data_IF_878574746072
#
_entry.id   IF_878574746072
#
_cell.length_a   1.000
_cell.length_b   1.000
_cell.length_c   1.000
_cell.angle_alpha   90.00
_cell.angle_beta   90.00
_cell.angle_gamma   90.00
#
_symmetry.space_group_name_H-M   'P 1'
#
loop_
_entity.id
_entity.type
_entity.pdbx_description
1 polymer ?
#
# COMPACT_ATOMS: atom_id res chain seq x y z
N UNK A 1 -13.27 25.31 -20.39
CA UNK A 1 -12.76 24.16 -20.12
C UNK A 1 -12.48 23.80 -18.87
N UNK A 2 -13.06 22.04 -18.31
CA UNK A 2 -13.39 21.84 -17.22
C UNK A 2 -12.37 21.26 -16.44
N UNK A 3 -11.38 22.55 -15.70
CA UNK A 3 -10.12 21.75 -14.86
C UNK A 3 -10.97 20.83 -13.58
N UNK A 4 -11.02 19.50 -14.26
CA UNK A 4 -11.04 18.53 -13.38
C UNK A 4 -9.55 18.27 -12.32
N UNK A 5 -9.72 18.50 -11.30
CA UNK A 5 -8.80 18.09 -10.56
C UNK A 5 -7.85 16.63 -10.74
N UNK A 6 -6.67 17.06 -11.36
CA UNK A 6 -5.88 15.67 -11.91
C UNK A 6 -5.72 14.93 -10.69
N UNK A 7 -6.70 14.15 -10.20
CA UNK A 7 -7.03 12.75 -9.07
C UNK A 7 -6.78 11.59 -10.11
N UNK A 8 -5.78 10.59 -9.38
CA UNK A 8 -5.41 9.60 -9.97
C UNK A 8 -6.57 8.61 -10.60
N UNK A 9 -6.63 7.81 -11.44
CA UNK A 9 -8.52 7.19 -12.03
C UNK A 9 -8.25 5.98 -11.21
N UNK A 10 -7.23 4.82 -10.14
CA UNK A 10 -7.10 4.44 -8.83
C UNK A 10 -6.91 4.95 -7.84
N UNK A 11 -7.08 4.52 -6.60
CA UNK A 11 -6.29 5.34 -5.49
C UNK A 11 -4.80 4.18 -5.24
N UNK A 12 -4.15 5.09 -5.03
CA UNK A 12 -2.69 4.20 -4.51
C UNK A 12 -2.52 2.81 -3.53
N UNK A 13 -3.65 2.66 -2.51
CA UNK A 13 -3.28 1.86 -2.01
C UNK A 13 -4.44 0.86 -2.54
N UNK A 14 -4.71 0.94 -3.97
CA UNK A 14 -5.20 -0.67 -4.94
C UNK A 14 -3.88 -1.36 -4.74
N UNK A 15 -3.01 -0.71 -4.76
CA UNK A 15 -1.79 -1.81 -5.15
C UNK A 15 -1.11 -2.15 -3.79
N UNK A 16 0.04 -3.01 -3.62
CA UNK A 16 0.90 -3.36 -2.64
C UNK A 16 2.05 -2.20 -3.12
N UNK A 17 2.50 -1.65 -1.97
CA UNK A 17 3.81 -0.67 -1.72
C UNK A 17 4.91 -2.23 -2.41
N UNK A 18 4.73 -2.89 -1.53
CA UNK A 18 6.36 -3.78 -2.34
C UNK A 18 6.36 -4.35 -3.42
N UNK A 19 4.99 -5.16 -4.23
CA UNK A 19 5.33 -5.72 -5.05
C UNK A 19 4.65 -5.06 -6.14
N UNK A 20 3.48 -3.90 -6.65
CA UNK A 20 2.85 -3.03 -7.29
C UNK A 20 1.75 -3.62 -7.72
N UNK A 21 1.28 -5.06 -7.32
CA UNK A 21 0.41 -5.75 -7.74
C UNK A 21 -1.03 -5.20 -7.10
N UNK A 22 -1.99 -5.06 -8.05
CA UNK A 22 -3.09 -4.77 -7.31
C UNK A 22 -3.83 -5.61 -5.83
N UNK A 23 -4.38 -4.90 -5.07
CA UNK A 23 -4.29 -5.95 -3.88
C UNK A 23 -6.09 -5.38 -3.36
N UNK A 24 -7.09 -6.42 -3.10
CA UNK A 24 -8.35 -6.34 -2.95
C UNK A 24 -8.36 -6.00 -1.65
N UNK A 25 -9.53 -4.57 -1.53
CA UNK A 25 -9.34 -4.40 0.45
C UNK A 25 -9.00 -6.04 1.70
N UNK A 26 -9.64 -7.03 0.90
CA UNK A 26 -9.73 -8.31 2.09
C UNK A 26 -8.20 -8.63 2.09
N UNK A 27 -7.19 -8.33 0.96
CA UNK A 27 -5.76 -8.44 1.25
C UNK A 27 -4.80 -7.71 1.42
N UNK A 28 -5.30 -6.47 1.70
CA UNK A 28 -4.36 -5.45 2.29
C UNK A 28 -4.36 -5.74 4.10
N UNK A 29 -2.74 -5.03 4.36
CA UNK A 29 -2.30 -5.41 5.39
C UNK A 29 -1.51 -3.53 5.48
N UNK A 30 -1.60 -3.46 6.84
CA UNK A 30 -1.10 -2.41 7.23
C UNK A 30 0.55 -2.54 6.97
N UNK A 31 1.04 -1.46 6.89
CA UNK A 31 3.24 -1.26 6.73
C UNK A 31 3.39 -1.51 7.99
N UNK A 32 2.93 -2.18 9.11
CA UNK A 32 3.75 -2.13 10.30
C UNK A 32 5.00 -2.29 10.79
N UNK A 33 5.71 -1.94 11.92
CA UNK A 33 7.29 -1.91 12.14
C UNK A 33 7.80 -2.88 11.77
N UNK A 34 7.49 -4.64 12.38
CA UNK A 34 7.67 -5.64 11.97
C UNK A 34 7.99 -5.78 10.46
N UNK A 35 7.57 -5.09 9.23
CA UNK A 35 7.05 -5.07 8.00
C UNK A 35 8.42 -4.31 7.77
N UNK A 36 8.56 -2.69 8.15
CA UNK A 36 9.51 -2.29 8.30
C UNK A 36 10.60 -2.56 8.29
N UNK A 37 11.13 -3.07 9.20
CA UNK A 37 12.08 -3.98 9.51
C UNK A 37 12.23 -4.93 8.73
N UNK A 38 11.62 -5.87 8.19
CA UNK A 38 11.70 -7.00 7.40
C UNK A 38 12.09 -6.15 5.74
N UNK A 39 11.43 -5.25 5.56
CA UNK A 39 11.72 -4.66 4.12
C UNK A 39 12.91 -4.04 4.25
N UNK A 40 13.74 -3.43 5.52
CA UNK A 40 14.95 -2.53 5.80
C UNK A 40 16.23 -3.85 5.30
N UNK A 41 15.75 -5.06 6.04
CA UNK A 41 17.30 -5.78 6.50
C UNK A 41 17.01 -6.73 4.61
N UNK A 42 15.71 -7.42 4.09
CA UNK A 42 15.38 -7.98 3.36
C UNK A 42 16.51 -6.84 1.60
N UNK A 43 15.55 -5.43 1.67
CA UNK A 43 16.13 -4.92 0.67
C UNK A 43 17.39 -3.94 0.54
N UNK A 44 17.61 -3.51 1.97
CA UNK A 44 18.44 -2.70 2.36
C UNK A 44 18.35 -1.52 2.31
N UNK A 45 17.02 -1.05 2.32
CA UNK A 45 16.67 0.49 2.13
C UNK A 45 15.50 0.33 3.51
N UNK A 46 15.02 1.72 3.98
CA UNK A 46 13.62 2.09 4.78
C UNK A 46 12.73 1.93 3.87
N UNK A 47 11.36 1.79 3.93
CA UNK A 47 10.15 1.99 3.48
C UNK A 47 10.07 3.03 3.65
N UNK A 48 10.32 4.56 2.13
CA UNK A 48 9.47 5.55 2.15
C UNK A 48 8.22 6.20 1.87
N UNK A 49 8.12 7.39 1.68
CA UNK A 49 7.16 8.25 1.07
C UNK A 49 5.93 7.47 1.42
N UNK A 50 5.52 7.39 2.95
CA UNK A 50 4.29 7.02 3.42
C UNK A 50 3.49 7.97 3.74
N UNK A 51 3.97 9.59 3.77
CA UNK A 51 3.53 10.22 3.39
C UNK A 51 3.04 10.99 2.21
N UNK A 52 3.31 10.38 1.00
CA UNK A 52 2.91 11.13 -0.05
C UNK A 52 1.65 10.60 -0.77
N UNK A 53 0.93 11.17 -1.27
CA UNK A 53 -0.74 11.00 -1.66
C UNK A 53 -0.07 9.64 -2.77
N UNK A 54 1.11 10.07 -3.52
CA UNK A 54 1.45 9.37 -5.01
C UNK A 54 2.42 8.04 -5.07
N UNK A 55 2.66 7.57 -3.44
CA UNK A 55 2.60 6.06 -3.37
C UNK A 55 1.77 5.53 -2.59
N UNK A 56 1.89 4.16 -2.83
CA UNK A 56 0.70 3.21 -1.73
C UNK A 56 1.39 3.53 0.22
N UNK A 57 0.25 3.13 0.87
CA UNK A 57 0.77 2.57 2.02
C UNK A 57 0.54 1.60 2.86
N UNK A 58 -0.15 0.27 1.67
CA UNK A 58 -0.67 -0.65 2.46
C UNK A 58 0.27 -1.84 1.25
N UNK A 59 0.65 -3.03 1.83
CA UNK A 59 1.27 -3.99 1.39
C UNK A 59 0.21 -5.39 1.13
N UNK A 60 -0.02 -5.85 0.29
CA UNK A 60 -0.80 -7.13 -0.05
C UNK A 60 -0.24 -8.37 0.45
N UNK A 61 -1.11 -9.38 1.25
CA UNK A 61 -1.09 -10.42 2.54
C UNK A 61 0.47 -11.44 1.88
N UNK A 62 0.47 -11.22 0.61
CA UNK A 62 1.28 -12.22 0.03
C UNK A 62 3.00 -11.59 0.37
N UNK A 63 3.34 -10.26 -0.16
CA UNK A 63 4.23 -9.65 0.17
C UNK A 63 4.71 -9.71 2.33
N UNK A 64 3.19 -9.38 2.67
CA UNK A 64 3.38 -9.26 4.15
C UNK A 64 3.74 -10.52 4.76
N UNK A 65 2.96 -11.76 4.49
CA UNK A 65 3.88 -13.35 5.06
C UNK A 65 4.85 -13.48 4.47
N UNK A 66 5.76 -13.40 3.29
CA UNK A 66 6.58 -13.43 2.83
C UNK A 66 8.03 -12.79 3.39
N UNK A 67 7.80 -11.65 3.74
CA UNK A 67 8.95 -10.46 4.64
C UNK A 67 8.92 -11.24 6.39
N UNK A 68 7.61 -11.40 7.09
CA UNK A 68 7.70 -11.90 8.12
C UNK A 68 8.08 -13.54 8.21
N UNK A 69 7.30 -14.22 7.13
CA UNK A 69 8.40 -15.66 7.59
C UNK A 69 9.88 -15.67 6.83
N UNK A 70 10.09 -14.86 5.79
CA UNK A 70 11.98 -15.01 6.02
C UNK A 70 12.54 -14.27 7.03
N UNK A 71 11.70 -13.61 7.86
CA UNK A 71 12.40 -12.50 8.85
C UNK A 71 12.60 -13.62 10.06
N UNK A 72 11.21 -14.59 10.14
CA UNK A 72 11.18 -15.72 11.08
C UNK A 72 12.54 -17.07 10.56
N UNK A 73 12.93 -17.02 9.79
CA UNK A 73 13.56 -18.12 8.78
C UNK A 73 13.14 -19.08 8.32
N UNK A 74 11.84 -18.92 8.29
CA UNK A 74 10.81 -20.29 7.68
C UNK A 74 10.48 -19.64 6.42
N UNK A 75 11.16 -18.69 5.64
CA UNK A 75 11.28 -18.27 3.95
C UNK A 75 12.30 -17.97 3.66
N UNK A 76 13.05 -19.08 2.83
CA UNK A 76 14.21 -18.62 2.16
C UNK A 76 14.57 -17.25 1.32
N UNK A 77 13.55 -16.82 0.78
CA UNK A 77 13.78 -15.60 -0.26
C UNK A 77 12.21 -15.11 -0.56
N UNK A 78 12.35 -13.58 -0.57
CA UNK A 78 11.14 -13.11 -1.43
C UNK A 78 11.20 -13.43 -3.15
N UNK A 79 10.29 -13.22 -3.88
CA UNK A 79 10.29 -13.93 -5.37
C UNK A 79 11.14 -12.82 -5.78
N UNK A 80 11.79 -11.48 -5.56
CA UNK A 80 12.54 -10.55 -6.21
C UNK A 80 13.39 -9.55 -5.05
N UNK A 81 14.58 -9.36 -5.86
CA UNK A 81 15.99 -9.00 -4.65
C UNK A 81 15.24 -7.37 -4.53
N UNK A 82 14.43 -6.83 -6.06
CA UNK A 82 14.73 -5.14 -5.93
C UNK A 82 12.44 -5.02 -5.43
N UNK A 83 12.30 -4.32 -4.56
CA UNK A 83 11.09 -4.33 -4.64
C UNK A 83 10.49 -3.41 -5.88
N UNK A 84 9.37 -3.14 -5.81
CA UNK A 84 8.69 -2.00 -6.06
C UNK A 84 9.14 -0.49 -5.91
N UNK A 85 9.38 0.46 -7.29
CA UNK A 85 10.49 1.49 -6.68
C UNK A 85 9.38 2.84 -6.98
N UNK A 86 8.83 3.49 -5.82
CA UNK A 86 7.41 4.45 -6.31
C UNK A 86 8.32 5.91 -6.55
N UNK A 87 7.97 6.52 -7.54
CA UNK A 87 8.22 8.38 -7.49
C UNK A 87 7.28 8.85 -8.41
N UNK A 88 7.16 10.04 -7.72
CA UNK A 88 6.18 10.75 -8.14
C UNK A 88 5.58 11.28 -9.57
N UNK A 89 4.37 10.45 -10.30
CA UNK A 89 4.19 10.96 -11.67
C UNK A 89 4.03 12.44 -12.04
N UNK A 90 4.94 12.52 -13.77
CA UNK A 90 4.94 13.51 -14.06
C UNK A 90 3.46 14.16 -14.19
N UNK A 91 3.05 12.90 -14.95
CA UNK A 91 1.36 13.06 -15.74
C UNK A 91 0.70 11.92 -15.46
N UNK A 92 -1.01 12.37 -15.30
CA UNK A 92 -1.72 11.08 -15.45
C UNK A 92 -2.11 9.87 -16.43
N UNK A 93 -1.91 10.33 -17.35
CA UNK A 93 -2.03 9.83 -18.77
C UNK A 93 -0.74 9.11 -19.31
N UNK A 94 0.21 9.01 -18.86
CA UNK A 94 1.11 8.14 -19.57
C UNK A 94 2.19 7.71 -18.43
N UNK A 95 2.62 8.80 -17.34
CA UNK A 95 3.73 8.52 -15.69
C UNK A 95 3.04 8.16 -14.94
N UNK A 96 1.72 7.99 -14.93
CA UNK A 96 1.42 7.38 -13.29
C UNK A 96 0.79 6.16 -13.52
N UNK A 97 1.44 4.92 -12.84
CA UNK A 97 1.29 3.79 -13.03
C UNK A 97 -0.49 3.49 -12.21
N UNK A 98 -0.83 4.09 -11.54
CA UNK A 98 -2.33 4.45 -10.97
C UNK A 98 -3.24 4.38 -11.94
N UNK A 99 -2.82 5.26 -12.73
CA UNK A 99 -4.27 5.80 -13.74
C UNK A 99 -4.21 4.97 -14.85
N UNK A 100 -2.58 4.51 -15.25
CA UNK A 100 -2.32 3.52 -16.51
C UNK A 100 -2.65 1.76 -16.36
N UNK A 101 -3.42 1.70 -15.06
CA UNK A 101 -3.24 -0.01 -14.81
C UNK A 101 -4.96 -0.12 -14.34
N UNK A 102 -5.16 -0.38 -15.70
CA UNK A 102 -6.85 -1.12 -15.92
C UNK A 102 -7.03 -2.35 -14.46
N UNK A 103 -7.73 -1.93 -13.91
CA UNK A 103 -8.10 -2.90 -12.73
C UNK A 103 -10.05 -3.08 -13.06
N UNK A 104 -10.51 -1.88 -13.34
CA UNK A 104 -11.32 -2.25 -13.59
C UNK A 104 -12.75 -3.86 -13.52
N UNK A 105 -13.45 -4.35 -12.85
CA UNK A 105 -13.80 -5.68 -13.33
C UNK A 105 -12.58 -6.93 -12.97
N UNK A 106 -11.51 -6.41 -12.17
CA UNK A 106 -10.59 -7.35 -11.41
C UNK A 106 -10.99 -7.89 -9.90
N UNK A 107 -10.92 -9.05 -9.52
CA UNK A 107 -11.01 -9.34 -8.52
C UNK A 107 -10.02 -10.45 -7.95
N UNK A 108 -9.72 -11.02 -6.74
CA UNK A 108 -9.10 -11.85 -6.20
C UNK A 108 -9.01 -13.18 -7.23
N UNK A 109 -9.63 -13.60 -7.87
CA UNK A 109 -10.20 -14.53 -8.83
C UNK A 109 -8.93 -14.77 -9.96
N UNK A 110 -9.42 -13.15 -10.36
CA UNK A 110 -8.79 -13.26 -11.88
C UNK A 110 -7.30 -11.56 -12.17
N UNK A 111 -6.54 -11.23 -10.93
CA UNK A 111 -5.89 -10.70 -10.49
C UNK A 111 -4.64 -10.79 -11.57
N UNK A 112 -4.75 -12.18 -11.44
CA UNK A 112 -3.36 -12.67 -12.40
C UNK A 112 -3.34 -11.85 -13.96
N UNK A 113 -4.63 -11.77 -14.38
CA UNK A 113 -4.81 -11.28 -15.92
C UNK A 113 -4.63 -9.68 -15.90
N UNK A 114 -4.72 -8.86 -14.47
CA UNK A 114 -4.36 -7.36 -15.01
C UNK A 114 -2.48 -7.26 -16.00
N UNK A 115 -2.81 -6.67 -16.73
CA UNK A 115 -1.61 -6.43 -17.16
C UNK A 115 -1.13 -5.35 -16.48
N UNK A 116 0.17 -5.08 -16.34
CA UNK A 116 0.59 -3.48 -15.16
C UNK A 116 1.72 -3.00 -16.29
N UNK A 117 1.62 -1.56 -16.44
CA UNK A 117 2.16 -0.68 -17.51
C UNK A 117 3.80 -0.61 -17.13
N UNK A 118 4.63 -0.15 -17.69
CA UNK A 118 5.67 0.52 -17.37
C UNK A 118 6.04 1.65 -17.38
N UNK A 119 6.23 2.58 -16.61
CA UNK A 119 6.48 3.59 -16.57
C UNK A 119 7.51 4.11 -15.35
N UNK A 120 8.12 5.25 -15.39
CA UNK A 120 9.00 5.84 -15.08
C UNK A 120 8.72 6.67 -13.45
N UNK A 121 7.39 6.78 -13.16
CA UNK A 121 6.77 6.69 -11.77
C UNK A 121 6.88 5.63 -10.83
N UNK A 122 7.15 4.61 -11.29
CA UNK A 122 6.84 3.10 -10.74
C UNK A 122 7.56 1.96 -11.44
N UNK A 123 8.99 1.86 -11.19
CA UNK A 123 9.61 0.57 -11.62
C UNK A 123 9.59 -0.68 -10.59
N UNK A 124 9.39 -1.60 -11.70
CA UNK A 124 8.49 -2.97 -11.48
C UNK A 124 9.76 -4.03 -10.66
N UNK A 125 9.27 -4.49 -9.38
CA UNK A 125 10.17 -5.40 -8.74
C UNK A 125 11.37 -6.06 -9.69
N UNK A 126 12.53 -5.93 -9.60
CA UNK A 126 13.78 -7.28 -9.75
C UNK A 126 13.89 -8.33 -9.67
N UNK A 127 14.01 -10.07 -10.19
CA UNK A 127 13.73 -10.54 -9.79
C UNK A 127 15.14 -11.55 -8.98
N UNK A 128 14.99 -12.54 -8.25
CA UNK A 128 16.28 -12.91 -8.37
C UNK A 128 16.48 -13.66 -9.23
N UNK A 129 17.64 -13.76 -9.72
CA UNK A 129 18.38 -14.77 -10.99
C UNK A 129 20.20 -14.97 -10.85
N UNK A 130 20.40 -15.77 -11.26
CA UNK A 130 22.05 -16.34 -11.24
C UNK A 130 22.43 -15.11 -12.15
N UNK A 131 22.39 -14.33 -12.69
CA UNK A 131 22.74 -13.29 -13.76
C UNK A 131 23.27 -12.00 -13.18
N UNK A 132 21.90 -11.30 -12.61
CA UNK A 132 22.35 -9.95 -12.13
C UNK A 132 23.12 -9.76 -10.95
N UNK A 133 23.40 -11.00 -9.94
CA UNK A 133 24.33 -11.32 -9.19
C UNK A 133 23.89 -10.59 -7.64
N UNK A 134 22.90 -10.30 -7.60
CA UNK A 134 22.27 -9.72 -6.27
C UNK A 134 21.98 -11.09 -5.60
N UNK A 135 22.67 -11.27 -4.06
CA UNK A 135 22.34 -12.39 -3.30
C UNK A 135 20.98 -12.05 -2.92
N UNK A 136 20.97 -13.44 -2.05
CA UNK A 136 19.83 -13.60 -0.98
C UNK A 136 19.96 -12.95 -0.06
N UNK A 137 19.79 -12.05 0.96
CA UNK A 137 20.49 -11.42 1.91
C UNK A 137 19.78 -12.56 3.20
N UNK A 138 20.86 -12.62 3.85
CA UNK A 138 20.21 -13.77 5.00
C UNK A 138 19.73 -12.80 6.40
N UNK A 139 18.80 -13.28 7.01
CA UNK A 139 17.94 -13.20 8.37
C UNK A 139 18.85 -12.62 9.32
N UNK A 140 18.35 -11.47 9.74
CA UNK A 140 19.17 -10.94 11.18
C UNK A 140 18.49 -12.00 12.56
N UNK A 141 19.60 -12.00 13.23
CA UNK A 141 19.65 -12.58 14.46
C UNK A 141 18.09 -11.95 15.30
N UNK A 142 17.55 -12.58 16.08
CA UNK A 142 16.41 -12.21 16.86
C UNK A 142 16.61 -10.91 17.47
N UNK A 143 17.81 -10.60 18.78
CA UNK A 143 18.26 -9.56 19.09
C UNK A 143 18.54 -8.22 18.39
N UNK A 144 18.72 -8.39 17.34
CA UNK A 144 19.07 -7.61 16.23
C UNK A 144 17.58 -6.81 15.67
N UNK A 145 16.75 -7.84 15.35
CA UNK A 145 15.36 -7.10 15.40
C UNK A 145 14.65 -6.69 16.37
N UNK A 146 14.97 -7.23 18.01
CA UNK A 146 14.43 -7.01 18.82
C UNK A 146 14.65 -4.97 19.37
N UNK A 147 16.09 -5.25 19.15
CA UNK A 147 16.58 -3.97 18.87
C UNK A 147 15.65 -2.94 17.84
N UNK A 148 16.19 -2.77 16.78
CA UNK A 148 15.33 -2.35 15.98
C UNK A 148 13.55 -2.12 16.09
N UNK A 149 13.20 -2.70 16.59
CA UNK A 149 11.70 -2.84 16.95
C UNK A 149 11.01 -1.89 18.54
N UNK A 150 12.21 -1.51 19.17
CA UNK A 150 12.22 -0.52 19.85
C UNK A 150 12.44 0.54 20.13
N UNK A 151 12.63 1.32 18.72
CA UNK A 151 13.14 2.45 18.30
C UNK A 151 11.93 3.48 18.18
N UNK A 152 10.51 3.38 17.64
CA UNK A 152 9.85 3.57 16.64
C UNK A 152 8.65 3.19 17.42
N UNK A 153 8.16 4.45 18.63
CA UNK A 153 7.12 4.63 19.35
C UNK A 153 5.70 4.75 18.13
N UNK A 154 4.75 3.98 18.23
CA UNK A 154 4.09 4.41 17.15
C UNK A 154 2.80 5.20 17.96
N UNK A 155 2.79 6.40 17.23
CA UNK A 155 1.99 7.81 17.95
C UNK A 155 0.52 7.12 17.68
N UNK A 156 -0.02 6.44 18.55
CA UNK A 156 -1.69 5.75 18.55
C UNK A 156 -2.28 7.38 18.29
N UNK A 157 -3.19 7.40 17.85
CA UNK A 157 -4.08 8.38 17.31
C UNK A 157 -5.32 8.40 18.18
N UNK A 158 -5.41 9.00 19.34
CA UNK A 158 -6.19 8.98 20.35
C UNK A 158 -7.24 10.05 20.15
N UNK A 159 -8.16 9.49 19.42
CA UNK A 159 -9.52 9.79 19.10
C UNK A 159 -10.19 9.15 20.26
N UNK A 160 -10.14 10.20 21.22
CA UNK A 160 -11.31 9.52 22.46
C UNK A 160 -12.96 9.97 22.39
N UNK A 161 -13.95 8.66 22.16
CA UNK A 161 -15.27 9.19 22.16
C UNK A 161 -15.15 9.44 23.43
N UNK A 162 -16.68 10.96 23.76
CA UNK A 162 -17.88 11.14 23.23
C UNK A 162 -17.91 12.26 24.04
N UNK A 163 -19.21 12.80 23.46
CA UNK A 163 -20.44 13.15 24.33
C UNK A 163 -21.54 13.17 23.88
N UNK A 164 -22.64 12.74 24.04
CA UNK A 164 -24.17 12.90 23.99
C UNK A 164 -25.06 14.34 24.31
N UNK A 165 -25.51 14.81 23.87
CA UNK A 165 -26.22 15.59 24.34
C UNK A 165 -27.63 15.94 23.58
N UNK A 166 -28.87 15.32 23.55
CA UNK A 166 -29.99 16.06 23.11
C UNK A 166 -30.46 17.30 23.98
N UNK A 167 -31.06 17.53 22.90
CA UNK A 167 -31.91 19.10 23.35
C UNK A 167 -33.00 19.06 22.15
N UNK A 168 -34.11 20.00 22.29
CA UNK A 168 -35.13 19.93 21.45
C UNK A 168 -35.46 20.95 21.54
N UNK A 169 -36.74 21.20 19.84
CA UNK A 169 -37.38 22.17 19.23
C UNK A 169 -37.29 22.86 18.45
N UNK A 170 -38.65 22.48 17.37
CA UNK A 170 -39.73 23.67 16.63
C UNK A 170 -38.39 24.64 15.15
N UNK A 171 -38.83 23.75 13.92
CA UNK A 171 -39.40 25.27 13.20
C UNK A 171 -40.32 24.61 11.89
N UNK A 172 -41.57 24.95 12.26
CA UNK A 172 -42.63 24.59 11.66
C UNK A 172 -42.80 24.95 10.23
N UNK A 173 -43.10 24.37 8.93
CA UNK A 173 -43.64 24.41 7.60
C UNK A 173 -44.70 23.45 6.97
N UNK A 174 -45.74 23.62 6.89
CA UNK A 174 -46.93 22.80 6.14
C UNK A 174 -47.62 24.07 5.09
N UNK A 175 -47.56 24.28 4.35
CA UNK A 175 -48.53 23.21 3.32
C UNK A 175 -48.49 22.98 2.04
N UNK A 176 -49.04 21.78 1.33
CA UNK A 176 -50.41 22.27 0.42
C UNK A 176 -50.50 20.65 -0.78
N UNK A 177 -51.61 20.15 0.01
CA UNK A 177 -52.48 19.21 -0.66
C UNK A 177 -51.93 18.48 -1.76
N UNK A 178 -52.24 16.81 -1.70
CA UNK A 178 -53.56 15.96 -2.20
C UNK A 178 -53.59 15.46 -3.73
N UNK A 179 -53.60 14.58 -4.13
CA UNK A 179 -54.76 14.02 -5.19
C UNK A 179 -54.75 12.61 -4.88
N UNK A 180 -55.94 12.05 -4.45
CA UNK A 180 -56.12 10.77 -4.54
C UNK A 180 -56.40 9.09 -4.32
#
# INVERSE_FOLDING_TARGET
>A
MNTSRRQCTNHPDNFCYICGKFTPKHQRRNIANRVKIGYKYYFGCKVGDQDKNWAPHICCTVCYASLIQWLNGKKKSMPFAVPMIWREPKNHTSDCYFCTTNIAGFSSKNKSKIIYPTCKSALKPVEHDAGNGIPVPISPSLDTIEMDSTDEVDVADADSTSDFSDHDENDKMIPMDQAF
#
